data_IF_935983815091
#
_entry.id   IF_935983815091
#
_cell.length_a   1.000
_cell.length_b   1.000
_cell.length_c   1.000
_cell.angle_alpha   90.00
_cell.angle_beta   90.00
_cell.angle_gamma   90.00
#
_symmetry.space_group_name_H-M   'P 1'
#
loop_
_entity.id
_entity.type
_entity.pdbx_description
1 polymer ?
#
# COMPACT_ATOMS: atom_id res chain seq x y z
N UNK A 1 10.92 7.34 7.33
CA UNK A 1 10.24 7.00 6.17
C UNK A 1 8.95 6.82 5.98
N UNK A 2 8.48 7.60 4.50
CA UNK A 2 6.98 7.48 4.89
C UNK A 2 7.25 7.68 2.85
N UNK A 3 5.98 6.46 2.54
CA UNK A 3 5.56 6.37 1.18
C UNK A 3 4.86 7.35 0.69
N UNK A 4 4.68 7.26 -0.79
CA UNK A 4 4.21 8.37 -1.71
C UNK A 4 2.57 8.79 -1.19
N UNK A 5 2.07 7.55 -0.74
CA UNK A 5 0.15 7.28 -0.21
C UNK A 5 0.33 7.67 1.57
N UNK A 6 1.52 7.21 1.76
CA UNK A 6 1.39 7.16 3.15
C UNK A 6 2.16 8.30 4.23
N UNK A 7 1.68 9.26 4.16
CA UNK A 7 2.14 10.36 4.55
C UNK A 7 1.59 11.07 5.56
N UNK A 8 1.22 10.25 6.66
CA UNK A 8 0.24 10.67 7.97
C UNK A 8 1.12 9.72 8.82
N UNK A 9 1.79 10.56 10.26
CA UNK A 9 2.49 9.45 10.98
C UNK A 9 1.91 9.89 12.45
N UNK A 10 1.75 9.08 13.40
CA UNK A 10 1.25 9.87 14.54
C UNK A 10 1.84 9.12 15.39
N UNK A 11 2.24 9.58 16.84
CA UNK A 11 2.70 8.63 17.73
C UNK A 11 1.85 8.62 19.07
N UNK A 12 2.01 7.80 20.20
CA UNK A 12 0.46 7.40 21.35
C UNK A 12 0.91 8.51 22.36
N UNK A 13 1.95 9.50 21.87
CA UNK A 13 2.22 10.53 23.17
C UNK A 13 2.08 12.07 22.45
N UNK A 14 1.94 12.06 21.22
CA UNK A 14 1.84 13.27 20.51
C UNK A 14 1.05 13.51 19.43
N UNK A 15 0.28 12.39 19.45
CA UNK A 15 -0.85 12.34 18.34
C UNK A 15 -0.30 12.41 16.74
N UNK A 16 -0.96 13.56 16.02
CA UNK A 16 -0.92 13.57 14.57
C UNK A 16 0.39 14.62 14.82
N UNK A 17 1.13 14.14 14.02
CA UNK A 17 2.45 14.38 14.14
C UNK A 17 2.83 15.78 12.60
N UNK A 18 2.43 14.48 11.71
CA UNK A 18 2.27 15.03 10.22
C UNK A 18 0.72 14.33 9.72
N UNK A 19 -0.67 14.92 8.76
CA UNK A 19 -0.26 16.53 8.92
C UNK A 19 -0.88 17.51 9.84
N UNK A 20 -0.42 18.48 9.91
CA UNK A 20 0.00 19.35 8.26
C UNK A 20 1.48 19.17 8.25
N UNK A 21 1.70 19.83 7.36
CA UNK A 21 3.04 19.77 6.80
C UNK A 21 3.41 21.04 6.37
N UNK A 22 4.26 21.86 7.77
CA UNK A 22 4.85 23.07 7.59
C UNK A 22 6.04 23.08 6.90
N UNK A 23 6.67 22.18 6.40
CA UNK A 23 8.11 22.32 5.87
C UNK A 23 9.15 22.69 6.65
N UNK A 24 8.79 22.73 8.02
CA UNK A 24 10.21 23.11 8.60
C UNK A 24 10.55 22.01 9.67
N UNK A 25 11.65 21.60 10.22
CA UNK A 25 12.66 20.37 11.21
C UNK A 25 11.90 20.63 12.61
N UNK A 26 11.23 20.10 12.89
CA UNK A 26 10.52 20.17 14.27
C UNK A 26 11.58 19.31 14.95
N UNK A 27 12.20 19.07 16.63
CA UNK A 27 12.56 18.41 17.19
C UNK A 27 11.91 19.06 18.90
N UNK A 28 11.76 17.65 19.38
CA UNK A 28 11.52 17.37 20.75
C UNK A 28 12.24 16.66 21.86
N UNK A 29 11.99 16.86 22.55
CA UNK A 29 13.05 16.76 23.86
C UNK A 29 12.29 15.83 25.28
N UNK A 30 12.66 14.83 25.57
CA UNK A 30 12.02 14.89 26.91
C UNK A 30 13.02 14.26 28.27
N UNK A 31 12.88 14.42 29.41
CA UNK A 31 13.07 14.12 30.65
C UNK A 31 13.59 13.20 30.17
N UNK A 32 14.89 12.16 31.16
CA UNK A 32 15.44 10.95 31.61
C UNK A 32 14.65 10.09 32.74
N UNK A 33 14.31 8.98 32.40
CA UNK A 33 13.71 8.15 33.55
C UNK A 33 12.52 8.08 34.55
N UNK A 34 12.68 8.34 35.51
CA UNK A 34 11.70 8.62 36.51
C UNK A 34 11.29 10.17 36.36
N UNK A 35 11.73 10.61 35.73
CA UNK A 35 11.35 12.44 35.75
C UNK A 35 9.57 12.84 35.75
N UNK A 36 9.40 13.63 36.07
CA UNK A 36 8.23 14.38 35.97
C UNK A 36 7.92 14.89 34.09
N UNK A 37 7.34 14.12 33.65
CA UNK A 37 7.37 14.64 32.15
C UNK A 37 7.86 13.49 31.12
N UNK A 38 8.21 12.43 31.57
CA UNK A 38 9.30 11.54 30.89
C UNK A 38 8.42 10.20 30.20
N UNK A 39 8.93 10.45 29.08
CA UNK A 39 8.19 9.12 27.82
C UNK A 39 8.35 7.43 28.44
N UNK A 40 7.82 6.97 29.06
CA UNK A 40 7.71 5.78 28.81
C UNK A 40 7.38 4.21 28.02
N UNK A 41 7.90 3.35 27.54
CA UNK A 41 6.76 2.97 26.89
C UNK A 41 7.32 1.15 27.62
N UNK A 42 6.30 0.03 27.65
CA UNK A 42 6.72 -1.23 27.96
C UNK A 42 7.22 -1.83 26.44
N UNK A 43 7.74 -3.27 26.81
CA UNK A 43 8.31 -3.91 25.95
C UNK A 43 7.21 -4.19 24.89
N UNK A 44 6.96 -3.87 23.62
CA UNK A 44 5.62 -4.63 22.88
C UNK A 44 4.54 -3.41 22.80
N UNK A 45 4.62 -2.21 23.78
CA UNK A 45 3.93 -1.48 23.55
C UNK A 45 3.89 -0.38 22.60
N UNK A 46 2.29 -0.29 21.35
CA UNK A 46 2.35 0.57 20.67
C UNK A 46 3.16 2.15 20.73
N UNK A 47 4.19 2.68 20.26
CA UNK A 47 4.54 3.70 20.21
C UNK A 47 4.03 4.69 19.35
N UNK A 48 3.90 4.29 18.08
CA UNK A 48 3.16 4.90 16.99
C UNK A 48 2.49 4.02 15.95
N UNK A 49 1.98 4.68 14.69
CA UNK A 49 1.84 4.45 13.65
C UNK A 49 1.73 5.29 12.14
N UNK A 50 1.49 4.22 10.76
CA UNK A 50 1.45 5.30 10.11
C UNK A 50 0.09 5.17 9.11
N UNK A 51 -0.29 6.24 8.86
CA UNK A 51 -1.85 6.55 8.77
C UNK A 51 -1.68 6.36 6.84
N UNK A 52 -2.38 5.91 5.89
CA UNK A 52 -2.61 5.97 4.89
C UNK A 52 -3.37 7.39 4.45
N UNK A 53 -3.35 7.52 3.28
CA UNK A 53 -4.56 8.18 2.36
C UNK A 53 -4.85 6.69 1.91
N UNK A 54 -6.40 6.82 2.76
CA UNK A 54 -7.23 5.52 2.30
C UNK A 54 -7.00 5.09 0.97
N UNK A 55 -6.68 4.88 0.26
CA UNK A 55 -6.53 3.69 -0.98
C UNK A 55 -6.18 2.38 -1.06
N UNK A 56 -7.65 1.60 -0.90
CA UNK A 56 -7.50 0.29 -1.89
C UNK A 56 -7.23 -0.31 -3.21
N UNK A 57 -6.43 -0.48 -4.06
CA UNK A 57 -6.77 -0.92 -5.24
C UNK A 57 -6.59 -2.21 -5.41
N UNK A 58 -7.80 -2.83 -6.10
CA UNK A 58 -8.32 -4.12 -6.14
C UNK A 58 -8.16 -4.58 -8.10
N UNK A 59 -7.39 -5.41 -8.04
CA UNK A 59 -7.14 -5.89 -9.66
C UNK A 59 -8.21 -7.13 -9.36
N UNK A 60 -8.87 -7.22 -10.71
CA UNK A 60 -9.31 -8.62 -11.07
C UNK A 60 -9.34 -9.35 -12.48
N UNK A 61 -9.05 -10.54 -12.92
CA UNK A 61 -8.98 -10.74 -13.95
C UNK A 61 -10.46 -10.41 -14.63
N UNK A 62 -10.12 -9.97 -16.18
CA UNK A 62 -11.49 -9.31 -17.04
C UNK A 62 -12.21 -9.96 -16.98
N UNK A 63 -13.72 -9.45 -16.81
CA UNK A 63 -15.15 -9.74 -16.88
C UNK A 63 -15.44 -10.67 -15.58
N UNK A 64 -14.45 -10.88 -14.94
CA UNK A 64 -14.50 -11.67 -13.17
C UNK A 64 -15.31 -11.48 -11.84
N UNK A 65 -15.61 -9.89 -12.29
CA UNK A 65 -16.11 -8.95 -11.04
C UNK A 65 -17.11 -7.80 -11.60
N UNK A 66 -18.34 -7.93 -11.13
CA UNK A 66 -18.96 -6.64 -11.16
C UNK A 66 -19.50 -6.18 -10.21
N UNK A 67 -19.23 -4.67 -9.94
CA UNK A 67 -19.02 -3.47 -9.15
C UNK A 67 -20.63 -3.09 -8.99
N UNK A 68 -20.83 -2.85 -7.90
CA UNK A 68 -22.17 -2.49 -7.35
C UNK A 68 -22.71 -1.63 -8.10
N UNK A 69 -23.64 -1.61 -8.82
CA UNK A 69 -24.45 -0.24 -9.51
C UNK A 69 -24.19 0.96 -8.74
N UNK A 70 -24.51 0.82 -8.06
CA UNK A 70 -24.87 2.43 -7.05
C UNK A 70 -23.50 3.11 -6.42
N UNK A 71 -22.10 2.34 -6.95
CA UNK A 71 -20.69 2.62 -6.78
C UNK A 71 -20.44 3.93 -7.83
N UNK A 72 -20.59 5.15 -7.26
CA UNK A 72 -20.04 6.20 -8.08
C UNK A 72 -18.86 6.79 -7.85
N UNK A 73 -17.93 7.46 -8.75
CA UNK A 73 -16.95 8.62 -8.01
C UNK A 73 -17.41 9.02 -6.88
N UNK A 74 -16.75 9.17 -5.62
CA UNK A 74 -17.14 9.69 -4.66
C UNK A 74 -17.96 8.95 -3.65
N UNK A 75 -18.52 8.25 -3.98
CA UNK A 75 -19.84 7.55 -2.94
C UNK A 75 -19.39 6.84 -1.79
N UNK A 76 -20.18 7.66 -0.78
CA UNK A 76 -19.48 7.58 0.74
C UNK A 76 -20.32 5.76 1.01
N UNK A 77 -18.67 5.27 1.57
CA UNK A 77 -19.17 3.47 1.61
C UNK A 77 -19.50 3.03 3.17
N UNK A 78 -20.26 2.82 3.89
CA UNK A 78 -20.47 1.95 5.13
C UNK A 78 -19.54 0.58 5.56
N UNK A 79 -18.94 0.34 6.77
CA UNK A 79 -18.55 -0.82 7.02
C UNK A 79 -19.53 -1.80 6.71
N UNK A 80 -19.13 -3.06 6.49
CA UNK A 80 -20.01 -4.17 6.25
C UNK A 80 -21.24 -4.09 4.24
N UNK A 81 -20.51 -3.29 3.38
CA UNK A 81 -21.45 -2.45 2.16
C UNK A 81 -21.03 -3.18 1.99
N UNK A 82 -21.30 -3.92 0.43
CA UNK A 82 -20.56 -4.99 -0.85
C UNK A 82 -20.41 -3.53 -1.73
N UNK A 83 -19.00 -3.90 -2.21
CA UNK A 83 -18.60 -3.21 -3.47
C UNK A 83 -19.00 -3.58 -4.38
N UNK A 84 -18.52 -4.82 -4.48
CA UNK A 84 -18.68 -5.97 -5.87
C UNK A 84 -19.09 -7.30 -5.43
N UNK A 85 -19.51 -8.46 -6.36
CA UNK A 85 -20.00 -9.66 -6.51
C UNK A 85 -18.96 -9.94 -7.47
N UNK A 86 -18.88 -11.28 -7.47
CA UNK A 86 -18.21 -12.10 -8.67
C UNK A 86 -18.92 -12.78 -9.28
N UNK A 87 -18.60 -12.54 -10.59
CA UNK A 87 -19.49 -13.34 -12.06
C UNK A 87 -19.44 -14.58 -12.17
N UNK A 88 -20.21 -15.18 -11.50
CA UNK A 88 -20.40 -17.11 -11.39
C UNK A 88 -19.03 -17.66 -13.14
N UNK A 89 -17.66 -18.20 -12.62
CA UNK A 89 -16.88 -18.36 -13.77
C UNK A 89 -17.56 -19.38 -14.19
N UNK A 90 -17.70 -19.01 -16.01
CA UNK A 90 -17.65 -19.45 -17.02
C UNK A 90 -16.23 -19.83 -17.39
N UNK A 91 -15.45 -20.85 -17.53
CA UNK A 91 -14.01 -21.01 -17.27
C UNK A 91 -13.81 -20.10 -18.30
N UNK A 92 -12.77 -18.99 -18.08
CA UNK A 92 -11.66 -18.17 -19.20
C UNK A 92 -10.78 -19.39 -20.28
N UNK A 93 -10.75 -19.28 -21.30
CA UNK A 93 -10.25 -19.16 -22.31
C UNK A 93 -8.81 -19.32 -22.05
N UNK A 94 -7.91 -20.12 -22.18
CA UNK A 94 -6.16 -19.65 -22.18
C UNK A 94 -5.90 -18.30 -22.15
N UNK A 95 -5.28 -17.79 -21.79
CA UNK A 95 -4.52 -16.81 -22.42
C UNK A 95 -4.01 -16.32 -23.72
N UNK A 96 -4.65 -15.96 -24.67
CA UNK A 96 -3.29 -15.77 -26.22
C UNK A 96 -2.29 -15.54 -25.47
N UNK A 97 -0.93 -16.60 -26.45
CA UNK A 97 0.30 -16.44 -25.90
C UNK A 97 0.80 -15.15 -26.22
N UNK A 98 1.69 -13.60 -25.54
CA UNK A 98 2.05 -12.71 -26.04
C UNK A 98 2.95 -12.29 -27.27
N UNK A 99 2.92 -11.61 -27.52
CA UNK A 99 3.55 -11.80 -29.51
C UNK A 99 4.67 -11.40 -28.72
N UNK A 100 5.67 -12.81 -29.91
CA UNK A 100 6.96 -12.34 -29.67
C UNK A 100 7.90 -11.42 -29.65
N UNK A 101 7.12 -9.79 -30.45
CA UNK A 101 7.79 -8.56 -30.63
C UNK A 101 8.13 -8.25 -28.92
N UNK A 102 6.89 -8.38 -28.08
CA UNK A 102 6.77 -7.80 -26.78
C UNK A 102 7.89 -8.64 -26.11
N UNK A 103 8.02 -9.91 -26.00
CA UNK A 103 8.92 -10.61 -25.61
C UNK A 103 10.14 -9.82 -25.95
N UNK A 104 10.60 -9.72 -26.70
CA UNK A 104 12.19 -9.39 -27.49
C UNK A 104 12.21 -8.31 -26.97
N UNK A 105 11.22 -6.91 -26.56
CA UNK A 105 11.39 -5.91 -26.15
C UNK A 105 11.74 -6.17 -24.95
N UNK A 106 11.03 -6.57 -24.19
CA UNK A 106 11.29 -6.93 -22.59
C UNK A 106 12.59 -7.69 -22.16
N UNK A 107 13.63 -8.44 -23.35
CA UNK A 107 14.52 -9.23 -23.16
C UNK A 107 15.73 -8.42 -23.57
N UNK A 108 15.47 -7.16 -24.35
CA UNK A 108 16.59 -5.90 -24.79
C UNK A 108 16.08 -4.91 -23.85
N UNK A 109 15.33 -4.94 -23.17
CA UNK A 109 15.34 -3.90 -21.94
C UNK A 109 15.94 -4.29 -20.59
N UNK A 110 16.36 -5.33 -20.50
CA UNK A 110 16.80 -5.79 -19.34
C UNK A 110 18.23 -6.96 -19.54
N UNK A 111 19.10 -6.07 -19.98
CA UNK A 111 19.96 -6.55 -20.64
C UNK A 111 21.09 -7.57 -19.20
N UNK A 112 20.96 -8.02 -17.92
CA UNK A 112 21.78 -8.16 -17.23
C UNK A 112 21.32 -9.54 -16.73
N UNK A 113 20.70 -10.63 -17.45
CA UNK A 113 20.33 -12.03 -17.51
C UNK A 113 21.26 -12.37 -18.58
N UNK A 114 22.45 -12.28 -18.39
CA UNK A 114 22.82 -13.49 -19.47
C UNK A 114 22.89 -14.64 -18.48
N UNK A 115 22.69 -15.60 -18.92
CA UNK A 115 22.60 -16.72 -18.75
C UNK A 115 24.31 -17.44 -18.37
N UNK A 116 24.12 -17.73 -17.01
CA UNK A 116 25.17 -19.03 -16.39
C UNK A 116 24.38 -19.70 -17.15
N UNK A 117 24.91 -20.22 -18.68
CA UNK A 117 25.11 -21.84 -18.49
C UNK A 117 25.80 -22.68 -17.74
N UNK A 118 25.20 -23.78 -17.12
CA UNK A 118 25.64 -24.41 -16.41
C UNK A 118 27.23 -25.42 -16.97
N UNK A 119 27.90 -25.01 -16.52
CA UNK A 119 29.41 -26.19 -16.89
C UNK A 119 29.64 -26.80 -15.92
N UNK A 120 29.05 -27.76 -15.99
CA UNK A 120 29.46 -28.83 -14.80
C UNK A 120 31.12 -29.28 -14.97
#
# INVERSE_FOLDING_TARGET
MGATIVGSIETVWSGTVTPPREGIIKRWTWPAGDNEGSIALLKGQEMGRFKLGSTVINLFAPGQVKLVDTLQSLSVTKIGQPLATAVEATAAAEPAPLPEEEIRAEHRASPLVDDKQDQG
#
